data_IF_477369676985
#
_entry.id   IF_477369676985
#
_cell.length_a   1.000
_cell.length_b   1.000
_cell.length_c   1.000
_cell.angle_alpha   90.00
_cell.angle_beta   90.00
_cell.angle_gamma   90.00
#
_symmetry.space_group_name_H-M   'P 1'
#
loop_
_entity.id
_entity.type
_entity.pdbx_description
1 polymer ?
#
# COMPACT_ATOMS: atom_id res chain seq x y z
N UNK A 1 4.15 -24.75 -21.35
CA UNK A 1 4.68 -23.87 -21.53
C UNK A 1 3.81 -22.62 -21.42
N UNK A 2 4.22 -21.71 -19.60
CA UNK A 2 3.53 -21.06 -19.30
C UNK A 2 3.47 -19.58 -20.28
N UNK A 3 2.37 -18.82 -19.98
CA UNK A 3 2.58 -17.87 -21.67
C UNK A 3 3.82 -17.15 -20.86
N UNK A 4 4.27 -16.04 -22.15
CA UNK A 4 5.47 -14.88 -21.41
C UNK A 4 4.91 -14.24 -20.32
N UNK A 5 3.85 -13.20 -20.04
CA UNK A 5 3.61 -12.80 -19.05
C UNK A 5 3.48 -13.40 -17.68
N UNK A 6 3.24 -14.71 -17.69
CA UNK A 6 3.48 -15.04 -16.35
C UNK A 6 5.39 -15.06 -16.03
N UNK A 7 5.96 -16.04 -17.08
CA UNK A 7 7.26 -15.27 -16.81
C UNK A 7 7.84 -14.11 -16.47
N UNK A 8 7.14 -13.08 -16.64
CA UNK A 8 7.81 -11.81 -16.30
C UNK A 8 6.65 -11.20 -14.86
N UNK A 9 6.06 -12.40 -14.68
CA UNK A 9 5.82 -11.90 -12.90
C UNK A 9 6.07 -12.96 -12.04
N UNK A 10 6.92 -14.05 -12.57
CA UNK A 10 7.99 -14.39 -11.58
C UNK A 10 8.94 -13.44 -11.92
N UNK A 11 9.63 -13.27 -12.67
CA UNK A 11 11.11 -12.11 -12.71
C UNK A 11 11.08 -10.80 -11.72
N UNK A 12 9.49 -10.23 -11.70
CA UNK A 12 9.82 -9.20 -10.39
C UNK A 12 9.47 -9.38 -9.31
N UNK A 13 8.47 -11.19 -8.66
CA UNK A 13 8.52 -11.87 -7.80
C UNK A 13 9.87 -11.87 -7.34
N UNK A 14 10.89 -12.42 -7.85
CA UNK A 14 11.86 -13.12 -7.39
C UNK A 14 13.22 -11.99 -7.12
N UNK A 15 12.90 -10.98 -7.39
CA UNK A 15 13.82 -9.81 -6.99
C UNK A 15 13.49 -9.05 -5.74
N UNK A 16 13.76 -9.82 -4.37
CA UNK A 16 14.63 -9.20 -3.41
C UNK A 16 13.17 -8.57 -2.61
N UNK A 17 13.22 -8.97 -1.41
CA UNK A 17 12.10 -8.31 -0.74
C UNK A 17 13.33 -7.55 0.05
N UNK A 18 13.96 -6.07 -0.10
CA UNK A 18 14.23 -5.29 -0.15
C UNK A 18 13.01 -4.63 0.98
N UNK A 19 13.49 -4.14 2.19
CA UNK A 19 12.86 -3.79 2.78
C UNK A 19 12.94 -2.27 2.35
N UNK A 20 12.05 -1.48 1.42
CA UNK A 20 12.31 -0.15 0.81
C UNK A 20 11.52 0.85 2.36
N UNK A 21 12.38 1.39 3.19
CA UNK A 21 11.89 1.99 3.95
C UNK A 21 11.40 3.41 3.11
N UNK A 22 10.18 3.28 3.69
CA UNK A 22 9.06 5.02 2.92
C UNK A 22 9.66 5.34 3.98
N UNK A 23 10.55 6.52 3.98
CA UNK A 23 10.54 7.88 4.26
C UNK A 23 9.40 8.49 4.91
N UNK A 24 9.14 8.06 5.99
CA UNK A 24 7.71 8.52 6.99
C UNK A 24 7.98 9.58 7.51
N UNK A 25 8.20 10.89 6.89
CA UNK A 25 7.73 12.26 7.35
C UNK A 25 6.27 11.88 8.21
N UNK A 26 6.49 11.41 9.45
CA UNK A 26 5.26 11.26 10.35
C UNK A 26 4.52 12.88 10.67
N UNK A 27 3.92 13.48 10.03
CA UNK A 27 3.36 14.64 10.07
C UNK A 27 1.89 14.39 10.93
N UNK A 28 2.18 14.65 12.22
CA UNK A 28 1.35 14.52 13.28
C UNK A 28 1.05 12.94 14.07
N UNK A 29 0.38 12.64 14.65
CA UNK A 29 0.48 11.02 15.54
C UNK A 29 -0.50 10.43 14.37
N UNK A 30 -1.11 11.23 13.52
CA UNK A 30 -2.74 10.76 12.43
C UNK A 30 -2.37 10.49 11.07
N UNK A 31 -1.03 11.00 10.38
CA UNK A 31 -1.39 9.98 9.25
C UNK A 31 0.31 10.15 9.27
N UNK A 32 0.16 9.18 8.09
CA UNK A 32 1.45 8.88 7.20
C UNK A 32 1.46 9.77 5.43
N UNK A 33 2.43 10.03 5.67
CA UNK A 33 2.69 10.50 3.99
C UNK A 33 3.50 9.53 2.76
N UNK A 34 3.09 9.02 1.84
CA UNK A 34 3.96 7.84 1.17
C UNK A 34 4.26 9.48 -0.15
N UNK A 35 5.44 8.80 -0.69
CA UNK A 35 5.81 9.51 -2.30
C UNK A 35 6.43 8.37 -3.16
N UNK A 36 6.18 8.70 -4.27
CA UNK A 36 6.86 7.34 -5.35
C UNK A 36 8.93 7.64 -5.12
N UNK A 37 9.14 6.63 -4.67
CA UNK A 37 10.86 6.26 -4.77
C UNK A 37 10.52 5.79 -6.23
N UNK A 38 10.23 4.94 -6.46
CA UNK A 38 10.26 3.60 -7.55
C UNK A 38 9.21 2.87 -8.17
N UNK A 39 9.10 3.10 -9.59
CA UNK A 39 7.86 2.32 -9.78
C UNK A 39 7.73 2.34 -11.45
N UNK A 40 6.40 1.99 -11.71
CA UNK A 40 5.60 1.72 -13.25
C UNK A 40 4.65 3.27 -13.32
N UNK A 41 4.83 4.54 -12.28
CA UNK A 41 4.20 5.48 -11.84
C UNK A 41 5.31 6.75 -12.20
N UNK A 42 4.39 7.59 -12.52
CA UNK A 42 5.02 9.27 -13.45
C UNK A 42 4.55 9.86 -11.64
N UNK A 43 3.92 9.31 -11.15
CA UNK A 43 3.52 10.53 -10.00
C UNK A 43 2.36 9.04 -9.53
N UNK A 44 3.09 9.21 -7.93
CA UNK A 44 2.41 8.27 -7.30
C UNK A 44 2.61 9.07 -5.68
N UNK A 45 1.45 9.34 -5.38
CA UNK A 45 1.49 10.16 -3.55
C UNK A 45 -0.02 9.39 -2.80
N UNK A 46 0.40 9.08 -1.89
CA UNK A 46 -0.60 7.98 -1.09
C UNK A 46 -0.85 8.91 0.50
N UNK A 47 -1.70 9.29 0.98
CA UNK A 47 -2.02 9.69 2.35
C UNK A 47 -2.80 9.06 3.13
N UNK A 48 -2.18 8.58 4.33
CA UNK A 48 -2.74 7.54 5.40
C UNK A 48 -3.46 8.50 6.19
N UNK A 49 -4.55 8.51 6.70
CA UNK A 49 -5.13 9.09 8.16
C UNK A 49 -5.89 8.44 8.85
N UNK A 50 -5.46 8.22 9.96
CA UNK A 50 -5.98 7.67 11.50
C UNK A 50 -6.53 8.62 11.84
N UNK A 51 -8.25 8.37 12.11
CA UNK A 51 -9.26 9.55 12.88
C UNK A 51 -9.61 8.41 14.48
N UNK A 52 -9.33 8.52 15.11
CA UNK A 52 -10.15 8.50 16.33
C UNK A 52 -11.70 8.50 16.15
N UNK A 53 -11.94 7.55 16.94
CA UNK A 53 -13.81 7.15 17.01
C UNK A 53 -14.37 7.08 18.98
N UNK A 54 -14.99 8.26 19.15
CA UNK A 54 -15.56 7.99 20.08
C UNK A 54 -15.56 6.66 20.86
N UNK A 55 -15.94 6.00 20.26
CA UNK A 55 -16.09 4.09 20.91
C UNK A 55 -15.46 3.32 20.72
N UNK A 56 -14.01 3.92 21.07
CA UNK A 56 -12.73 2.68 21.30
C UNK A 56 -12.62 2.35 19.59
N UNK A 57 -12.33 3.44 18.80
CA UNK A 57 -12.21 2.25 17.75
C UNK A 57 -11.09 3.96 17.05
N UNK A 58 -10.55 3.39 15.60
CA UNK A 58 -9.67 4.01 14.92
C UNK A 58 -10.39 4.11 13.36
N UNK A 59 -10.47 4.57 12.80
CA UNK A 59 -11.02 4.17 11.40
C UNK A 59 -9.95 4.53 10.64
N UNK A 60 -9.71 4.26 9.34
CA UNK A 60 -8.04 4.12 8.67
C UNK A 60 -9.01 4.81 7.30
N UNK A 61 -8.13 5.03 6.87
CA UNK A 61 -8.59 6.16 5.53
C UNK A 61 -6.85 5.97 4.78
N UNK A 62 -7.01 5.35 3.23
CA UNK A 62 -6.04 5.81 2.29
C UNK A 62 -6.19 6.27 1.05
N UNK A 63 -5.41 7.63 0.97
CA UNK A 63 -5.83 8.34 0.08
C UNK A 63 -4.60 8.16 -0.85
N UNK A 64 -5.42 8.13 -2.46
CA UNK A 64 -4.36 8.09 -3.43
C UNK A 64 -4.08 8.13 -4.69
N UNK A 65 -3.59 9.73 -4.83
CA UNK A 65 -3.04 10.12 -6.15
C UNK A 65 -1.90 9.47 -6.89
N UNK A 66 -2.16 8.88 -7.96
CA UNK A 66 -0.99 8.70 -8.90
C UNK A 66 -1.32 8.79 -10.70
N UNK A 67 -0.24 8.98 -11.18
CA UNK A 67 -0.04 8.85 -12.85
C UNK A 67 0.83 7.98 -13.11
N UNK A 68 0.09 7.45 -14.41
CA UNK A 68 1.10 5.67 -14.69
C UNK A 68 1.89 6.69 -15.52
N UNK A 69 3.42 6.00 -15.69
CA UNK A 69 4.10 6.77 -16.84
C UNK A 69 4.22 6.29 -17.91
N UNK A 70 3.06 5.24 -18.37
CA UNK A 70 2.68 5.69 -20.07
C UNK A 70 0.94 4.26 -20.57
N UNK A 71 0.83 5.05 -21.49
CA UNK A 71 -0.98 4.11 -21.85
C UNK A 71 -0.25 2.28 -21.65
N UNK A 72 0.47 1.96 -21.83
CA UNK A 72 0.69 0.15 -21.60
C UNK A 72 0.34 -0.36 -20.50
N UNK A 73 1.26 0.77 -19.43
CA UNK A 73 1.10 0.04 -18.07
C UNK A 73 -0.19 0.43 -17.22
N UNK A 74 -1.00 1.69 -18.06
CA UNK A 74 -2.30 1.98 -17.31
C UNK A 74 -3.41 1.20 -17.83
N UNK A 75 -3.38 0.27 -19.08
CA UNK A 75 -3.99 -0.64 -19.51
C UNK A 75 -3.68 -1.98 -18.50
N UNK A 76 -2.19 -2.08 -18.72
CA UNK A 76 -1.99 -3.82 -17.44
C UNK A 76 -2.57 -3.39 -16.21
N UNK A 77 -2.30 -2.09 -15.97
CA UNK A 77 -2.17 -1.98 -14.33
C UNK A 77 -3.44 -1.59 -13.56
N UNK A 78 -4.19 -0.63 -14.74
CA UNK A 78 -5.38 0.03 -14.16
C UNK A 78 -6.31 -0.79 -13.26
N UNK A 79 -7.03 -1.73 -13.92
CA UNK A 79 -7.78 -2.77 -13.87
C UNK A 79 -7.90 -3.38 -12.23
N UNK A 80 -6.59 -3.27 -12.05
CA UNK A 80 -6.18 -4.31 -10.24
C UNK A 80 -5.49 -3.00 -9.72
N UNK A 81 -5.22 -2.57 -9.96
CA UNK A 81 -4.92 -0.89 -9.11
C UNK A 81 -5.62 -1.23 -7.78
N UNK A 82 -7.31 -0.51 -7.78
CA UNK A 82 -8.51 -0.28 -6.66
C UNK A 82 -7.76 -1.93 -5.78
N UNK A 83 -8.18 -2.86 -6.78
CA UNK A 83 -8.34 -3.76 -5.66
C UNK A 83 -6.74 -4.20 -4.49
N UNK A 84 -5.32 -3.36 -5.49
CA UNK A 84 -4.65 -3.65 -4.52
C UNK A 84 -4.50 -2.38 -3.62
N UNK A 85 -4.93 -1.33 -3.75
CA UNK A 85 -4.71 -0.19 -2.42
C UNK A 85 -6.24 -0.71 -1.67
N UNK A 86 -6.80 -1.72 -1.97
CA UNK A 86 -8.30 -2.41 -0.89
C UNK A 86 -7.08 -3.42 0.28
N UNK A 87 -6.82 -4.40 -0.57
CA UNK A 87 -5.67 -5.19 -0.02
C UNK A 87 -4.74 -4.31 0.75
N UNK A 88 -3.98 -3.43 0.86
CA UNK A 88 -3.38 -2.83 1.61
C UNK A 88 -4.17 -2.63 2.83
N UNK A 89 -4.63 -1.92 2.72
CA UNK A 89 -5.93 -1.34 4.15
C UNK A 89 -6.35 -2.72 4.43
N UNK A 90 -6.61 -3.53 4.12
CA UNK A 90 -6.89 -4.88 4.93
C UNK A 90 -5.70 -5.08 5.24
N UNK A 91 -4.55 -5.49 4.87
CA UNK A 91 -3.43 -5.79 5.48
C UNK A 91 -2.49 -5.28 6.80
N UNK A 92 -3.12 -3.36 6.25
CA UNK A 92 -2.74 -2.63 7.78
C UNK A 92 -3.80 -3.14 8.67
N UNK A 93 -4.81 -3.11 8.91
CA UNK A 93 -5.96 -3.63 9.82
C UNK A 93 -5.75 -4.80 10.11
N UNK A 94 -5.35 -5.51 9.73
CA UNK A 94 -4.97 -7.08 9.72
C UNK A 94 -3.77 -7.15 10.85
N UNK A 95 -2.46 -6.32 10.75
CA UNK A 95 -1.16 -6.09 11.15
C UNK A 95 -1.17 -5.01 13.12
N UNK A 96 -2.63 -4.35 12.91
CA UNK A 96 -2.74 -3.93 13.93
C UNK A 96 -3.37 -4.51 14.99
N UNK A 97 -4.59 -5.51 14.66
CA UNK A 97 -4.76 -6.09 15.40
C UNK A 97 -3.80 -7.35 15.60
N UNK A 98 -3.22 -8.07 15.40
CA UNK A 98 -2.09 -8.81 15.43
C UNK A 98 -1.54 -8.27 16.67
N UNK A 99 -0.89 -7.14 16.63
CA UNK A 99 0.28 -6.34 17.35
C UNK A 99 -0.61 -5.62 18.57
N UNK A 100 -1.89 -5.12 18.45
CA UNK A 100 -2.86 -4.76 19.78
C UNK A 100 -3.66 -5.05 20.31
N UNK A 101 -3.96 -5.98 19.31
CA UNK A 101 -4.95 -7.29 20.21
C UNK A 101 -4.76 -8.36 20.79
N UNK A 102 -3.02 -8.21 20.52
CA UNK A 102 -2.73 -9.27 21.41
C UNK A 102 -1.82 -9.29 23.22
N UNK A 103 -2.54 -7.93 23.66
CA UNK A 103 -2.30 -7.36 24.60
C UNK A 103 -3.54 -7.37 25.46
N UNK A 104 -4.60 -7.61 25.69
CA UNK A 104 -5.76 -7.75 26.37
C UNK A 104 -5.56 -9.29 26.65
N UNK A 105 -4.70 -10.04 27.29
CA UNK A 105 -4.68 -11.49 28.25
C UNK A 105 -3.20 -10.89 29.30
N UNK A 106 -3.71 -10.08 30.22
CA UNK A 106 -2.95 -9.88 31.43
C UNK A 106 -3.94 -9.44 32.62
#
# INVERSE_FOLDING_TARGET
MLPFGAMLLLLYAGWGLQRQLVSQQLVEESEIRMRLVKGPFKHLDGHWCFIALPQQGCQILLDIEFEFANRLISMALGPVFNPICHTLVDAFVKRAAQIYTAEDKN
#
